data_IF_296729250383
#
_entry.id   IF_296729250383
#
_cell.length_a   1.000
_cell.length_b   1.000
_cell.length_c   1.000
_cell.angle_alpha   90.00
_cell.angle_beta   90.00
_cell.angle_gamma   90.00
#
_symmetry.space_group_name_H-M   'P 1'
#
loop_
_entity.id
_entity.type
_entity.pdbx_description
1 polymer ?
#
# COMPACT_ATOMS: atom_id res chain seq x y z
N UNK A 1 19.25 9.53 -15.55
CA UNK A 1 17.54 9.17 -14.88
C UNK A 1 17.39 9.85 -13.36
N UNK A 2 16.21 10.44 -13.57
CA UNK A 2 15.94 11.29 -12.29
C UNK A 2 15.63 9.95 -11.53
N UNK A 3 15.40 10.11 -10.31
CA UNK A 3 15.40 9.65 -9.14
C UNK A 3 13.66 8.67 -8.72
N UNK A 4 12.82 9.24 -9.19
CA UNK A 4 11.16 8.54 -9.76
C UNK A 4 12.10 7.16 -10.79
N UNK A 5 12.32 7.82 -11.82
CA UNK A 5 12.72 6.18 -12.93
C UNK A 5 13.17 5.55 -12.31
N UNK A 6 14.36 5.89 -11.29
CA UNK A 6 15.06 4.53 -10.80
C UNK A 6 14.55 3.96 -9.80
N UNK A 7 13.27 4.33 -8.73
CA UNK A 7 12.06 3.70 -8.18
C UNK A 7 11.25 2.89 -8.49
N UNK A 8 10.98 3.16 -10.01
CA UNK A 8 10.27 2.59 -10.46
C UNK A 8 10.39 1.33 -11.52
N UNK A 9 11.55 1.99 -12.09
CA UNK A 9 12.35 0.50 -12.62
C UNK A 9 12.73 -0.93 -11.41
N UNK A 10 13.06 0.05 -10.20
CA UNK A 10 13.38 -0.96 -8.81
C UNK A 10 12.37 -1.52 -8.43
N UNK A 11 10.82 -1.08 -8.25
CA UNK A 11 9.78 -1.70 -8.10
C UNK A 11 9.34 -3.06 -9.50
N UNK A 12 9.50 -2.60 -10.17
CA UNK A 12 9.42 -3.73 -11.84
C UNK A 12 10.64 -4.45 -11.56
N UNK A 13 11.78 -4.25 -10.99
CA UNK A 13 12.78 -5.49 -11.17
C UNK A 13 12.54 -6.37 -10.10
N UNK A 14 12.37 -6.04 -8.85
CA UNK A 14 11.75 -6.91 -7.58
C UNK A 14 10.19 -7.08 -7.81
N UNK A 15 9.72 -6.69 -8.86
CA UNK A 15 8.26 -7.48 -8.35
C UNK A 15 8.39 -8.66 -9.67
N UNK A 16 9.32 -8.60 -10.37
CA UNK A 16 9.32 -9.70 -11.35
C UNK A 16 10.72 -10.78 -10.53
N UNK A 17 11.32 -10.45 -9.89
CA UNK A 17 12.74 -11.05 -9.04
C UNK A 17 11.44 -12.23 -7.79
N UNK A 18 10.89 -11.31 -7.65
CA UNK A 18 10.15 -11.96 -6.48
C UNK A 18 8.22 -12.73 -6.41
N UNK A 19 8.33 -12.54 -7.84
CA UNK A 19 6.51 -12.81 -8.27
C UNK A 19 5.85 -12.18 -7.66
N UNK A 20 5.95 -10.99 -7.08
CA UNK A 20 5.51 -9.98 -7.01
C UNK A 20 4.14 -9.72 -8.26
N UNK A 21 2.24 -9.88 -7.36
CA UNK A 21 1.80 -9.79 -8.59
C UNK A 21 1.16 -8.16 -8.45
N UNK A 22 0.36 -7.83 -9.33
CA UNK A 22 -0.33 -6.88 -10.02
C UNK A 22 -0.78 -5.79 -8.95
N UNK A 23 -1.31 -6.77 -7.78
CA UNK A 23 -1.77 -6.06 -6.54
C UNK A 23 -0.58 -5.29 -5.78
N UNK A 24 0.65 -5.76 -5.71
CA UNK A 24 1.44 -5.30 -4.81
C UNK A 24 2.68 -4.54 -5.80
N UNK A 25 2.42 -4.84 -6.81
CA UNK A 25 3.61 -4.19 -7.99
C UNK A 25 3.51 -3.05 -8.21
N UNK A 26 4.37 -2.85 -9.70
CA UNK A 26 4.18 -1.14 -9.81
C UNK A 26 3.00 -0.33 -10.07
N UNK A 27 1.96 -0.97 -9.93
CA UNK A 27 0.59 -0.02 -10.39
C UNK A 27 0.05 0.19 -9.07
N UNK A 28 0.21 -0.40 -8.01
CA UNK A 28 -0.12 -0.06 -6.34
C UNK A 28 1.14 0.77 -5.95
N UNK A 29 2.10 0.85 -6.11
CA UNK A 29 3.41 1.64 -5.97
C UNK A 29 3.08 2.85 -6.59
N UNK A 30 2.51 2.87 -7.65
CA UNK A 30 2.23 4.36 -8.14
C UNK A 30 1.04 4.80 -7.79
N UNK A 31 -0.12 4.21 -7.20
CA UNK A 31 -1.02 4.45 -7.02
C UNK A 31 -1.07 5.15 -4.82
N UNK A 32 0.02 4.21 -4.43
CA UNK A 32 0.52 5.13 -3.17
C UNK A 32 1.00 6.00 -3.21
N UNK A 33 2.25 6.23 -4.29
CA UNK A 33 2.76 7.77 -4.40
C UNK A 33 1.77 9.14 -4.96
N UNK A 34 0.91 8.61 -5.71
CA UNK A 34 -0.25 9.57 -5.90
C UNK A 34 -0.88 9.80 -4.49
N UNK A 35 -0.66 9.31 -3.72
CA UNK A 35 -1.98 9.46 -2.81
C UNK A 35 -1.35 10.36 -1.64
N UNK A 36 0.29 9.50 -1.56
CA UNK A 36 1.58 10.04 -0.69
C UNK A 36 1.77 11.91 -0.62
N UNK A 37 1.87 11.88 -2.87
CA UNK A 37 1.36 12.95 -3.20
C UNK A 37 0.72 14.57 -2.88
N UNK A 38 -0.56 13.75 -2.65
CA UNK A 38 -2.01 14.54 -2.63
C UNK A 38 -1.81 15.19 -0.75
N UNK A 39 -1.37 13.72 -0.23
CA UNK A 39 -1.41 14.38 1.60
C UNK A 39 -0.03 15.25 1.68
N UNK A 40 0.85 14.74 1.35
CA UNK A 40 2.24 16.35 1.20
C UNK A 40 1.73 17.68 0.85
N UNK A 41 1.40 17.64 -0.20
CA UNK A 41 0.59 19.02 -1.11
C UNK A 41 -0.10 19.60 0.10
N UNK A 42 -1.24 18.84 0.89
CA UNK A 42 -2.07 19.47 1.25
C UNK A 42 -1.21 19.62 2.66
N UNK A 43 -0.71 19.02 3.38
CA UNK A 43 0.48 18.93 5.08
C UNK A 43 1.37 20.01 4.91
N UNK A 44 1.64 20.49 3.59
CA UNK A 44 2.41 21.21 3.19
C UNK A 44 2.25 22.66 4.12
N UNK A 45 1.18 23.47 3.81
CA UNK A 45 0.49 24.08 3.67
C UNK A 45 0.55 24.62 5.18
N UNK A 46 0.36 23.54 6.27
CA UNK A 46 0.18 23.96 7.22
C UNK A 46 1.43 23.68 8.40
N UNK A 47 2.87 22.62 7.60
CA UNK A 47 3.71 22.04 7.90
C UNK A 47 4.90 22.27 6.90
N UNK A 48 5.41 23.05 6.95
CA UNK A 48 6.25 23.44 5.65
C UNK A 48 7.52 22.82 6.00
N UNK A 49 7.86 22.21 7.48
CA UNK A 49 9.22 21.46 6.95
C UNK A 49 8.98 20.06 6.95
N UNK A 50 7.73 19.50 5.61
CA UNK A 50 7.60 18.53 5.72
C UNK A 50 8.20 18.49 3.96
N UNK A 51 8.64 20.13 3.18
CA UNK A 51 9.48 20.10 2.68
C UNK A 51 10.85 19.33 2.32
N UNK A 52 11.53 19.91 3.18
CA UNK A 52 13.21 18.78 3.49
C UNK A 52 12.60 17.26 3.64
N UNK A 53 11.91 16.82 3.81
CA UNK A 53 11.15 15.17 4.20
C UNK A 53 10.42 14.66 2.64
N UNK A 54 10.19 15.61 1.57
CA UNK A 54 9.58 14.63 0.56
C UNK A 54 10.00 13.59 -0.26
N UNK A 55 11.47 13.43 -0.26
CA UNK A 55 13.02 12.69 -0.79
C UNK A 55 12.42 11.31 -0.19
N UNK A 56 11.89 10.97 1.17
CA UNK A 56 11.77 9.96 2.32
C UNK A 56 10.41 9.61 1.82
N UNK A 57 9.41 10.32 1.60
CA UNK A 57 8.25 10.27 1.86
C UNK A 57 8.07 8.92 0.31
N UNK A 58 8.09 9.97 -0.74
CA UNK A 58 8.06 9.40 -1.85
C UNK A 58 9.02 7.92 -2.24
N UNK A 59 10.05 8.13 -1.57
CA UNK A 59 10.65 6.45 -1.81
C UNK A 59 10.03 5.61 -0.68
N UNK A 60 9.72 5.62 0.25
CA UNK A 60 9.11 5.23 1.40
C UNK A 60 7.54 4.59 0.60
N UNK A 61 6.70 5.40 -0.13
CA UNK A 61 5.67 5.28 -0.73
C UNK A 61 6.16 4.41 -2.13
N UNK A 62 6.97 4.82 -2.63
CA UNK A 62 7.19 3.93 -4.01
C UNK A 62 7.48 2.48 -3.44
N UNK A 63 8.18 2.05 -2.59
CA UNK A 63 8.95 0.84 -2.39
C UNK A 63 8.26 0.00 -1.41
N UNK A 64 7.40 0.62 -0.23
CA UNK A 64 7.05 0.27 0.51
C UNK A 64 6.72 -1.49 0.69
N UNK A 65 6.01 -2.22 -0.22
CA UNK A 65 5.45 -3.44 -0.58
C UNK A 65 6.93 -4.51 -1.04
N UNK A 66 8.18 -3.67 -1.52
CA UNK A 66 9.21 -4.32 -2.19
C UNK A 66 9.69 -5.56 -1.05
N UNK A 67 9.57 -5.29 0.78
CA UNK A 67 9.38 -5.98 1.14
C UNK A 67 8.31 -6.45 2.31
N UNK A 68 7.66 -6.91 1.53
CA UNK A 68 6.07 -7.72 1.98
C UNK A 68 6.47 -8.83 2.27
N UNK A 69 6.16 -9.47 3.35
CA UNK A 69 6.32 -10.75 3.97
C UNK A 69 5.66 -12.03 2.92
N UNK A 70 4.37 -11.40 2.43
CA UNK A 70 3.42 -11.97 1.35
C UNK A 70 4.49 -13.03 0.54
N UNK A 71 5.47 -12.15 -0.08
CA UNK A 71 6.27 -12.38 -1.37
C UNK A 71 7.72 -12.91 -1.16
N UNK A 72 8.47 -11.76 0.04
CA UNK A 72 9.79 -11.56 0.28
C UNK A 72 10.06 -11.79 1.87
N UNK A 73 10.99 -12.81 1.88
CA UNK A 73 11.70 -12.49 2.74
C UNK A 73 12.37 -11.20 3.22
N UNK A 74 11.76 -10.28 4.57
CA UNK A 74 11.87 -9.01 4.96
C UNK A 74 13.25 -8.31 5.08
N UNK A 75 13.42 -9.41 5.71
CA UNK A 75 15.49 -9.04 5.86
C UNK A 75 15.76 -9.04 4.43
N UNK A 76 15.63 -9.92 4.07
CA UNK A 76 16.39 -9.33 2.11
C UNK A 76 16.03 -9.09 1.40
N UNK A 77 14.64 -8.25 1.15
CA UNK A 77 13.52 -7.64 0.65
C UNK A 77 14.23 -6.22 1.50
N UNK A 78 14.76 -5.80 2.27
CA UNK A 78 15.31 -4.76 3.56
C UNK A 78 16.36 -4.42 2.70
N UNK A 79 17.40 -5.30 3.06
CA UNK A 79 18.48 -5.60 1.87
C UNK A 79 19.08 -4.81 1.02
N UNK A 80 17.89 -5.50 -0.11
CA UNK A 80 17.95 -5.29 -1.25
C UNK A 80 17.90 -3.64 -1.79
N UNK A 81 17.12 -3.06 -0.71
CA UNK A 81 16.27 -1.73 -0.76
C UNK A 81 17.23 -0.72 -0.26
N UNK A 82 18.29 -1.26 0.88
CA UNK A 82 19.27 -0.53 1.41
C UNK A 82 20.40 -0.36 0.18
N UNK A 83 20.96 -1.61 -0.43
CA UNK A 83 21.70 -1.81 -1.70
C UNK A 83 21.58 -0.77 -2.86
N UNK A 84 20.00 -0.65 -3.11
CA UNK A 84 19.78 0.22 -4.38
C UNK A 84 19.30 1.98 -3.49
N UNK A 85 19.15 1.75 -2.67
CA UNK A 85 19.70 3.44 -1.83
C UNK A 85 20.55 3.95 -1.62
N UNK A 86 21.73 3.37 -1.27
CA UNK A 86 23.04 3.41 -0.72
C UNK A 86 24.15 4.46 -1.75
N UNK A 87 23.82 4.74 -2.98
CA UNK A 87 24.21 5.84 -3.68
C UNK A 87 23.19 7.00 -3.40
N UNK A 88 22.21 7.22 -3.42
CA UNK A 88 20.93 7.58 -3.43
C UNK A 88 20.73 8.89 -2.25
N UNK A 89 20.37 8.14 -0.77
CA UNK A 89 20.37 9.07 -0.05
C UNK A 89 21.37 8.62 1.17
N UNK A 90 21.72 9.59 2.26
CA UNK A 90 22.34 9.93 3.33
C UNK A 90 21.68 8.18 4.31
N UNK A 91 22.81 7.75 4.92
CA UNK A 91 22.11 6.85 5.70
C UNK A 91 21.60 6.80 6.58
N UNK A 92 21.09 8.28 7.45
CA UNK A 92 19.96 8.77 7.91
C UNK A 92 18.82 8.43 7.61
N UNK A 93 18.86 9.04 5.99
CA UNK A 93 17.40 9.28 5.30
C UNK A 93 16.86 7.08 5.50
N UNK A 94 17.94 6.64 4.73
CA UNK A 94 17.95 5.54 4.19
C UNK A 94 17.04 4.37 5.62
N UNK A 95 17.66 5.09 7.09
CA UNK A 95 17.34 4.40 7.98
C UNK A 95 15.83 4.78 8.14
N UNK A 96 15.36 5.93 8.04
CA UNK A 96 14.09 6.29 8.22
C UNK A 96 12.99 5.30 7.19
N UNK A 97 13.15 5.43 6.02
CA UNK A 97 12.62 4.78 5.02
C UNK A 97 12.39 3.21 5.38
N UNK A 98 13.70 3.23 5.93
CA UNK A 98 13.29 1.41 6.14
C UNK A 98 12.80 0.94 7.61
N UNK A 99 12.62 2.02 8.27
CA UNK A 99 11.63 2.48 9.28
C UNK A 99 10.43 2.16 9.15
N UNK A 100 10.06 3.18 8.49
CA UNK A 100 8.63 3.33 7.75
C UNK A 100 8.21 1.96 7.21
N UNK A 101 8.67 1.73 6.22
CA UNK A 101 8.17 0.36 5.12
C UNK A 101 8.18 -0.67 6.05
N UNK A 102 8.80 -0.92 7.12
CA UNK A 102 9.04 -2.06 8.23
C UNK A 102 7.81 -2.20 9.52
N UNK A 103 7.11 -0.94 9.58
CA UNK A 103 6.07 -0.43 10.60
C UNK A 103 4.88 0.33 10.15
N UNK A 104 4.87 0.14 8.65
CA UNK A 104 3.61 1.04 8.39
C UNK A 104 2.19 0.03 8.14
N UNK A 105 2.25 -1.18 7.74
CA UNK A 105 1.26 -1.92 7.38
C UNK A 105 0.23 -1.65 8.91
N UNK A 106 -0.79 -2.39 8.31
CA UNK A 106 -2.10 -2.17 8.79
C UNK A 106 -1.64 -3.67 10.24
N UNK A 107 -1.54 -4.51 9.85
CA UNK A 107 -0.99 -6.11 10.88
C UNK A 107 -0.23 -5.38 11.81
N UNK A 108 0.85 -5.05 11.65
CA UNK A 108 1.85 -4.63 12.22
C UNK A 108 1.14 -3.31 13.14
N UNK A 109 0.62 -2.30 12.71
CA UNK A 109 0.12 -0.83 13.41
C UNK A 109 -0.77 -1.57 14.73
N UNK A 110 -1.60 -2.92 14.32
CA UNK A 110 -2.76 -3.53 15.35
C UNK A 110 -1.64 -4.25 16.56
N UNK A 111 -0.65 -4.74 15.82
CA UNK A 111 -0.07 -5.52 16.77
C UNK A 111 0.58 -4.50 17.89
N UNK A 112 0.99 -4.02 16.98
CA UNK A 112 2.19 -3.05 17.69
C UNK A 112 2.07 -1.67 18.05
N UNK A 113 0.69 -0.90 17.75
CA UNK A 113 0.67 0.08 17.63
C UNK A 113 1.40 1.37 16.50
N UNK A 114 1.45 2.38 17.07
CA UNK A 114 1.98 3.08 16.16
C UNK A 114 3.66 3.54 16.74
N UNK A 115 4.79 3.16 15.74
CA UNK A 115 5.92 3.70 15.88
C UNK A 115 6.27 4.89 16.17
N UNK A 116 7.26 5.23 16.87
CA UNK A 116 7.76 6.69 17.37
C UNK A 116 8.87 7.34 16.52
N UNK A 117 8.22 8.07 15.34
CA UNK A 117 9.47 8.31 14.64
C UNK A 117 9.98 9.78 14.83
N UNK A 118 9.07 10.70 15.80
CA UNK A 118 9.91 11.88 16.35
C UNK A 118 9.82 12.92 14.97
N UNK A 119 10.90 13.84 14.68
CA UNK A 119 10.58 14.69 13.57
C UNK A 119 9.85 14.21 12.59
N UNK A 120 10.08 12.60 11.93
CA UNK A 120 9.74 11.86 10.55
C UNK A 120 8.18 11.57 11.13
N UNK A 121 7.07 11.48 12.16
CA UNK A 121 6.15 11.08 12.05
C UNK A 121 5.25 11.45 11.27
N UNK A 122 5.35 12.62 10.55
CA UNK A 122 4.42 13.26 9.52
C UNK A 122 4.43 12.29 8.45
N UNK A 123 6.01 11.69 7.71
CA UNK A 123 6.05 11.69 7.01
C UNK A 123 5.61 10.28 6.61
N UNK A 124 5.90 9.24 7.89
CA UNK A 124 4.93 8.37 8.67
C UNK A 124 3.65 8.06 7.95
N UNK A 125 3.09 9.16 8.81
CA UNK A 125 1.49 8.97 8.45
C UNK A 125 1.44 9.43 6.87
N UNK A 126 2.30 10.12 6.49
CA UNK A 126 1.45 10.35 4.51
C UNK A 126 1.94 9.08 4.06
N UNK A 127 2.68 8.39 4.31
CA UNK A 127 3.01 6.93 3.59
C UNK A 127 2.33 6.20 4.10
N UNK A 128 2.00 5.83 4.86
CA UNK A 128 0.84 5.23 5.42
C UNK A 128 -0.70 5.37 5.07
N UNK A 129 -0.90 6.30 5.30
CA UNK A 129 -2.70 7.03 4.78
C UNK A 129 -2.41 6.45 3.69
N UNK A 130 -1.45 6.95 2.62
CA UNK A 130 -1.57 6.55 1.17
C UNK A 130 -2.02 5.32 1.11
N UNK A 131 -1.12 4.42 1.63
CA UNK A 131 -1.54 2.98 1.48
C UNK A 131 -2.88 2.86 1.77
N UNK A 132 -3.26 2.83 2.71
CA UNK A 132 -4.39 2.90 3.51
C UNK A 132 -5.45 3.14 2.38
N UNK A 133 -5.46 4.34 1.90
CA UNK A 133 -6.59 5.09 0.98
C UNK A 133 -6.68 3.88 -0.65
N UNK A 134 -5.44 3.93 -1.07
CA UNK A 134 -5.15 2.87 -2.01
C UNK A 134 -6.41 1.35 -1.84
N UNK A 135 -5.85 1.37 -0.42
CA UNK A 135 -6.39 -0.47 -0.57
C UNK A 135 -8.02 -0.12 -0.40
N UNK A 136 -9.13 1.04 -0.78
CA UNK A 136 -10.32 0.92 -0.95
C UNK A 136 -10.11 0.84 -2.53
N UNK A 137 -9.74 0.21 -2.95
CA UNK A 137 -9.98 -0.84 -4.20
C UNK A 137 -9.89 -2.08 -3.90
N UNK A 138 -11.73 -2.34 -4.33
CA UNK A 138 -12.29 -3.51 -4.35
C UNK A 138 -11.53 -4.96 -4.80
N UNK A 139 -11.48 -4.15 -6.56
CA UNK A 139 -11.00 -4.98 -7.78
C UNK A 139 -9.50 -5.51 -7.46
N UNK A 140 -8.66 -4.71 -7.03
CA UNK A 140 -7.31 -5.31 -7.03
C UNK A 140 -7.13 -6.36 -5.55
N UNK A 141 -8.27 -6.45 -4.52
CA UNK A 141 -8.25 -7.07 -3.32
C UNK A 141 -9.27 -8.53 -4.11
N UNK A 142 -9.66 -8.42 -4.79
CA UNK A 142 -10.21 -9.77 -5.60
C UNK A 142 -9.26 -10.06 -6.44
N UNK A 143 -8.32 -9.47 -6.79
CA UNK A 143 -7.67 -10.30 -7.76
C UNK A 143 -6.50 -10.64 -6.64
N UNK A 144 -5.68 -10.10 -5.84
CA UNK A 144 -5.09 -10.57 -4.56
C UNK A 144 -5.45 -11.97 -4.45
N UNK A 145 -6.86 -11.88 -4.19
CA UNK A 145 -7.46 -13.39 -3.49
C UNK A 145 -7.40 -14.67 -4.54
N UNK A 146 -7.57 -14.12 -6.06
CA UNK A 146 -7.64 -15.15 -7.49
C UNK A 146 -6.09 -15.59 -7.58
N UNK A 147 -5.38 -14.78 -7.05
CA UNK A 147 -3.66 -15.79 -7.35
C UNK A 147 -3.54 -15.99 -5.95
N UNK A 148 -3.52 -15.56 -5.09
CA UNK A 148 -3.26 -16.59 -4.23
C UNK A 148 -4.39 -18.15 -3.98
N UNK A 149 -5.15 -18.18 -4.86
CA UNK A 149 -5.85 -19.27 -4.59
C UNK A 149 -5.23 -20.41 -5.57
N UNK A 150 -4.42 -19.61 -7.06
CA UNK A 150 -3.52 -20.58 -8.18
C UNK A 150 -2.35 -21.01 -7.14
N UNK A 151 -1.95 -20.16 -6.34
CA UNK A 151 -0.74 -20.65 -5.70
C UNK A 151 -1.14 -22.05 -4.65
N UNK A 152 -1.90 -21.93 -3.85
CA UNK A 152 -2.18 -22.75 -3.09
C UNK A 152 -2.52 -24.45 -3.23
N UNK A 153 -3.82 -24.29 -4.44
CA UNK A 153 -4.40 -25.18 -4.66
C UNK A 153 -4.27 -25.76 -6.02
N UNK A 154 -2.58 -25.70 -6.61
CA UNK A 154 -2.63 -25.47 -8.45
C UNK A 154 -2.92 -26.06 -9.37
N UNK A 155 -4.90 -25.77 -8.62
CA UNK A 155 -5.85 -26.39 -9.17
C UNK A 155 -6.19 -25.44 -10.60
N UNK A 156 -6.69 -25.57 -11.67
CA UNK A 156 -7.11 -25.23 -12.98
C UNK A 156 -8.52 -24.62 -12.78
N UNK A 157 -9.01 -24.95 -11.71
CA UNK A 157 -10.32 -24.44 -11.56
C UNK A 157 -10.58 -23.19 -10.83
N UNK A 158 -10.77 -22.08 -11.33
CA UNK A 158 -10.77 -20.56 -10.77
C UNK A 158 -12.24 -20.67 -9.89
N UNK A 159 -12.07 -20.55 -8.66
CA UNK A 159 -13.13 -20.07 -7.60
C UNK A 159 -13.72 -18.52 -7.36
N UNK A 160 -13.93 -18.02 -8.41
CA UNK A 160 -14.51 -16.14 -8.48
C UNK A 160 -15.36 -16.19 -7.00
N UNK A 161 -16.29 -16.87 -6.67
CA UNK A 161 -17.46 -16.71 -5.37
C UNK A 161 -16.22 -16.51 -4.50
N UNK A 162 -15.44 -17.27 -4.18
CA UNK A 162 -14.24 -17.88 -3.35
C UNK A 162 -13.48 -16.28 -3.03
N UNK A 163 -12.94 -16.17 -4.24
CA UNK A 163 -12.47 -15.06 -4.38
C UNK A 163 -13.12 -13.74 -3.97
N UNK A 164 -14.47 -13.13 -4.33
CA UNK A 164 -15.28 -12.57 -4.03
C UNK A 164 -15.45 -12.34 -2.52
N UNK A 165 -15.78 -13.77 -1.78
CA UNK A 165 -16.26 -13.98 -0.64
C UNK A 165 -14.93 -13.76 0.80
N UNK A 166 -13.86 -13.54 0.28
CA UNK A 166 -12.78 -13.60 1.21
C UNK A 166 -12.12 -11.69 0.88
N UNK A 167 -12.42 -11.67 -0.57
CA UNK A 167 -12.42 -9.78 -0.17
C UNK A 167 -13.70 -8.82 0.40
N UNK A 168 -14.81 -10.40 0.13
CA UNK A 168 -15.52 -9.18 0.79
C UNK A 168 -15.20 -8.88 2.44
N UNK A 169 -15.00 -10.43 3.00
CA UNK A 169 -14.32 -10.57 4.27
C UNK A 169 -13.43 -9.68 4.74
N UNK A 170 -12.31 -9.53 4.03
CA UNK A 170 -11.69 -8.40 4.12
C UNK A 170 -11.96 -7.21 4.35
N UNK A 171 -12.74 -6.71 3.16
CA UNK A 171 -13.27 -5.08 3.36
C UNK A 171 -13.99 -5.10 4.52
N UNK A 172 -14.83 -5.48 4.90
CA UNK A 172 -15.55 -5.52 6.27
C UNK A 172 -15.22 -5.81 7.32
N UNK A 173 -13.69 -6.66 7.44
CA UNK A 173 -12.87 -6.50 8.66
C UNK A 173 -12.02 -5.60 8.41
N UNK A 174 -11.43 -5.02 7.74
CA UNK A 174 -10.11 -4.17 7.63
C UNK A 174 -10.60 -3.10 7.05
N UNK A 175 -10.75 -2.92 5.63
CA UNK A 175 -10.50 -1.84 5.24
C UNK A 175 -11.81 -0.40 5.03
N UNK A 176 -13.06 -0.99 5.72
CA UNK A 176 -14.42 -0.33 5.42
C UNK A 176 -13.81 0.11 7.37
N UNK A 177 -12.93 -0.58 8.19
CA UNK A 177 -13.18 -0.05 9.77
C UNK A 177 -11.78 1.06 9.89
N UNK A 178 -11.59 1.68 8.80
CA UNK A 178 -9.88 2.13 8.76
C UNK A 178 -10.31 3.70 9.37
N UNK A 179 -11.23 4.02 9.10
CA UNK A 179 -11.55 5.23 10.35
C UNK A 179 -12.35 5.02 11.04
N UNK A 180 -12.84 4.22 11.43
CA UNK A 180 -13.21 3.79 12.99
C UNK A 180 -12.47 3.45 13.84
N UNK A 181 -11.26 2.98 13.16
CA UNK A 181 -10.23 2.40 13.82
C UNK A 181 -9.13 3.64 14.25
N UNK A 182 -9.45 4.90 13.84
CA UNK A 182 -8.56 6.01 14.25
C UNK A 182 -7.55 5.72 13.29
N UNK A 183 -7.45 5.43 11.94
CA UNK A 183 -5.98 5.34 11.02
C UNK A 183 -5.95 6.36 10.22
N UNK A 184 -6.49 7.51 10.35
CA UNK A 184 -6.45 8.66 9.48
C UNK A 184 -6.33 9.95 10.58
N UNK A 185 -4.99 10.62 10.41
CA UNK A 185 -4.68 11.72 10.92
C UNK A 185 -4.74 12.91 10.40
N UNK A 186 -4.46 12.72 9.05
CA UNK A 186 -4.29 13.81 7.98
C UNK A 186 -5.00 14.58 7.49
N UNK A 187 -5.45 15.73 7.53
CA UNK A 187 -6.17 16.66 6.76
C UNK A 187 -7.27 15.87 5.24
N UNK A 188 -5.84 15.30 4.76
CA UNK A 188 -6.21 14.74 3.35
C UNK A 188 -7.56 13.75 3.51
N UNK A 189 -6.68 13.02 4.47
CA UNK A 189 -7.00 11.27 4.52
C UNK A 189 -8.64 11.59 5.07
N UNK A 190 -8.19 12.23 6.03
CA UNK A 190 -10.09 12.31 6.33
C UNK A 190 -11.61 12.98 5.80
N UNK A 191 -11.07 13.88 4.41
CA UNK A 191 -11.64 14.46 3.81
C UNK A 191 -11.77 13.39 2.58
N UNK A 192 -11.01 12.58 1.96
CA UNK A 192 -11.07 11.51 1.11
C UNK A 192 -11.23 10.23 0.77
N UNK A 193 -11.40 9.85 2.66
CA UNK A 193 -11.52 8.54 2.56
C UNK A 193 -12.92 8.16 2.02
N UNK A 194 -13.94 8.60 2.26
CA UNK A 194 -15.59 8.60 2.39
C UNK A 194 -15.80 8.53 0.84
N UNK A 195 -15.61 9.23 0.08
CA UNK A 195 -15.89 9.42 -1.22
C UNK A 195 -15.13 7.65 -1.91
N UNK A 196 -14.28 7.44 -1.54
CA UNK A 196 -13.45 5.84 -1.78
C UNK A 196 -14.18 4.65 -1.42
N UNK A 197 -14.55 4.70 0.32
CA UNK A 197 -15.32 3.88 0.70
C UNK A 197 -16.52 3.68 0.10
N UNK A 198 -17.36 4.97 -0.55
CA UNK A 198 -18.39 4.82 -1.24
C UNK A 198 -18.51 4.32 -2.91
N UNK A 199 -17.43 4.44 -2.98
CA UNK A 199 -16.83 3.95 -4.62
C UNK A 199 -16.83 2.40 -4.12
N UNK A 200 -15.69 1.86 -3.09
CA UNK A 200 -15.82 0.67 -2.85
C UNK A 200 -16.97 -0.02 -2.44
N UNK A 201 -18.20 0.24 -2.02
CA UNK A 201 -19.55 -0.27 -1.73
C UNK A 201 -19.61 -0.33 -2.91
N UNK A 202 -20.02 0.94 -3.66
CA UNK A 202 -20.93 0.55 -5.46
C UNK A 202 -19.94 -0.58 -6.06
N UNK A 203 -19.14 -0.44 -5.84
CA UNK A 203 -18.13 -1.93 -7.15
C UNK A 203 -18.47 -3.45 -6.54
N UNK A 204 -18.58 -3.30 -4.73
CA UNK A 204 -18.95 -4.52 -4.43
C UNK A 204 -20.46 -5.12 -4.43
N UNK A 205 -20.76 -4.22 -4.94
CA UNK A 205 -23.02 -4.55 -4.98
C UNK A 205 -22.53 -4.92 -6.50
N UNK A 206 -21.80 -4.01 -7.34
CA UNK A 206 -21.37 -4.29 -8.88
C UNK A 206 -21.42 -5.89 -9.22
N UNK A 207 -20.27 -6.27 -8.54
CA UNK A 207 -19.77 -7.54 -8.29
C UNK A 207 -20.90 -8.86 -8.01
N UNK A 208 -21.14 -8.33 -6.96
CA UNK A 208 -22.82 -9.33 -6.23
C UNK A 208 -23.52 -9.46 -7.48
N UNK A 209 -24.03 -8.09 -7.83
CA UNK A 209 -25.00 -8.38 -9.18
C UNK A 209 -24.41 -9.33 -10.46
N UNK A 210 -23.13 -9.36 -10.82
CA UNK A 210 -22.55 -10.08 -11.92
C UNK A 210 -22.64 -11.53 -11.55
N UNK A 211 -22.21 -11.71 -9.76
CA UNK A 211 -22.30 -13.59 -9.73
C UNK A 211 -23.61 -13.91 -9.60
N UNK A 212 -24.73 -12.89 -8.97
CA UNK A 212 -26.20 -13.62 -8.96
C UNK A 212 -26.56 -13.63 -9.80
N UNK A 213 -26.33 -13.25 -11.81
CA UNK A 213 -27.07 -13.28 -12.48
C UNK A 213 -26.31 -14.62 -13.07
N UNK A 214 -27.45 -15.88 -13.70
CA UNK A 214 -27.40 -17.07 -14.46
C UNK A 214 -27.48 -16.56 -15.97
N UNK A 215 -25.59 -15.78 -15.81
CA UNK A 215 -24.78 -15.80 -17.11
C UNK A 215 -23.23 -16.23 -17.28
N UNK A 216 -23.63 -17.78 -17.00
CA UNK A 216 -23.15 -18.64 -17.73
C UNK A 216 -23.81 -19.89 -17.26
#
# INVERSE_FOLDING_TARGET
>A
MCLLNKLLHFVLISSKKHDIDETHGLSHSMNVLHFAHQILEEEKKDNPFLESQEKIIYVSAAIHDMCDKKYVNEDDGILEINEFLEDKMSSKEIDVVKTIISTMSYSTVKKQGFPQLYEYQHAYNIVREADLLSAYDFDRCMLYNIHKQIDVDKSTELRMTDAFNNAYELFQNRVLKHEKDGLFVTKYSKLNYLPLHISALKRIQVWRGIMNKPLI
#
